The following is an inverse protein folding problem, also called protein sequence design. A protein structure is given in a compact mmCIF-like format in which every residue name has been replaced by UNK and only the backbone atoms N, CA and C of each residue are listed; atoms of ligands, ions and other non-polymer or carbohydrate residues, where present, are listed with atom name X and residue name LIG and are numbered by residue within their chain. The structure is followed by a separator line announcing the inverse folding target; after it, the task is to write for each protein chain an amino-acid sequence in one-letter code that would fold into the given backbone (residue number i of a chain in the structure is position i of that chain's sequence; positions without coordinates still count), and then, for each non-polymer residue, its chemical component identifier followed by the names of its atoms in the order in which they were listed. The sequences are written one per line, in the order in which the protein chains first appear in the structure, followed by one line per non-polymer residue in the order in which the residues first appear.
data_IF_791626642868
#
_entry.id   IF_791626642868
#
_cell.length_a   1.000
_cell.length_b   1.000
_cell.length_c   1.000
_cell.angle_alpha   90.00
_cell.angle_beta   90.00
_cell.angle_gamma   90.00
#
_symmetry.space_group_name_H-M   'P 1'
#
loop_
_entity.id
_entity.type
_entity.pdbx_description
1 polymer ?
#
# COMPACT_ATOMS: atom_id res chain seq x y z
N UNK A 1 -10.72 -1.00 -7.37
CA UNK A 1 -10.46 0.00 -6.79
C UNK A 1 -11.24 1.36 -6.95
N UNK A 2 -12.35 1.99 -6.21
CA UNK A 2 -12.79 3.14 -6.49
C UNK A 2 -11.91 4.34 -5.94
N UNK A 3 -11.30 5.10 -7.15
CA UNK A 3 -10.51 6.78 -6.80
C UNK A 3 -11.69 7.58 -6.08
N UNK A 4 -10.74 7.96 -4.88
CA UNK A 4 -11.22 9.43 -4.62
C UNK A 4 -11.44 10.52 -5.31
N UNK A 5 -13.07 11.30 -5.34
CA UNK A 5 -13.58 12.41 -6.28
C UNK A 5 -12.12 13.42 -6.75
N UNK A 6 -11.69 13.59 -5.98
CA UNK A 6 -10.44 14.42 -5.67
C UNK A 6 -9.26 14.29 -7.11
N UNK A 7 -9.13 13.36 -7.15
CA UNK A 7 -7.51 11.99 -7.84
C UNK A 7 -8.01 11.90 -9.32
N UNK A 8 -7.60 12.99 -10.27
CA UNK A 8 -7.65 13.12 -11.91
C UNK A 8 -7.23 11.79 -12.26
N UNK A 9 -7.37 11.14 -13.53
CA UNK A 9 -6.88 9.61 -13.51
C UNK A 9 -5.41 9.94 -14.22
N UNK A 10 -5.15 11.21 -14.39
CA UNK A 10 -3.77 11.04 -15.49
C UNK A 10 -2.90 12.08 -14.45
N UNK A 11 -3.26 11.45 -13.47
CA UNK A 11 -2.46 11.83 -11.99
C UNK A 11 -1.38 10.92 -11.43
N UNK A 12 -1.82 9.80 -11.75
CA UNK A 12 -1.21 8.65 -11.22
C UNK A 12 0.67 8.91 -10.98
N UNK A 13 1.04 8.57 -9.33
CA UNK A 13 2.55 9.18 -9.15
C UNK A 13 2.92 10.93 -9.33
N UNK A 14 1.67 11.57 -9.45
CA UNK A 14 2.32 13.11 -9.48
C UNK A 14 0.87 14.00 -8.56
N UNK A 15 0.98 13.27 -7.57
CA UNK A 15 -0.33 14.03 -6.46
C UNK A 15 0.66 15.06 -5.98
N UNK A 16 -0.27 16.07 -5.84
CA UNK A 16 -0.13 17.03 -5.47
C UNK A 16 1.06 16.99 -3.70
N UNK A 17 0.87 17.45 -2.46
CA UNK A 17 1.37 17.52 -1.39
C UNK A 17 0.13 17.78 -0.71
N UNK A 18 -0.56 18.37 -1.28
CA UNK A 18 -2.15 18.74 -0.22
C UNK A 18 -3.44 17.43 -0.01
N UNK A 19 -2.90 16.47 -1.54
CA UNK A 19 -3.60 15.02 -1.25
C UNK A 19 -3.08 13.75 -0.65
N UNK A 20 -2.03 14.43 -0.28
CA UNK A 20 -1.00 13.53 0.40
C UNK A 20 -0.72 13.92 1.83
N UNK A 21 -1.04 12.93 3.09
CA UNK A 21 -0.54 12.99 4.27
C UNK A 21 0.45 12.23 4.69
N UNK A 22 1.15 12.82 5.84
CA UNK A 22 2.76 11.66 6.06
C UNK A 22 2.31 11.20 7.39
N UNK A 23 2.26 9.93 6.88
CA UNK A 23 2.08 8.65 8.03
C UNK A 23 3.18 7.94 8.62
N UNK A 24 3.22 7.87 9.94
CA UNK A 24 4.76 7.15 10.44
C UNK A 24 4.41 5.52 10.44
N UNK A 25 5.12 4.95 9.56
CA UNK A 25 5.58 3.60 9.37
C UNK A 25 6.42 2.77 10.45
N UNK A 26 6.34 2.22 11.15
CA UNK A 26 7.22 1.58 12.40
C UNK A 26 8.45 1.53 11.14
N UNK A 27 9.61 1.31 11.73
CA UNK A 27 10.81 0.74 11.41
C UNK A 27 11.28 1.61 9.87
N UNK A 28 10.51 2.73 9.54
CA UNK A 28 10.59 2.70 8.05
C UNK A 28 10.80 4.57 7.93
N UNK A 29 10.01 4.89 8.75
CA UNK A 29 9.64 6.45 9.03
C UNK A 29 8.46 6.98 8.44
N UNK A 30 8.33 8.12 8.14
CA UNK A 30 7.24 8.98 8.15
C UNK A 30 7.47 8.69 6.01
N UNK A 31 6.02 8.28 5.84
CA UNK A 31 5.83 7.96 4.21
C UNK A 31 4.13 8.94 4.15
N UNK A 32 3.98 9.33 2.81
CA UNK A 32 3.23 10.07 2.10
C UNK A 32 2.36 8.81 1.73
N UNK A 33 0.64 8.84 2.18
CA UNK A 33 -0.54 8.43 1.37
C UNK A 33 -1.58 9.62 1.46
N UNK A 34 -2.41 9.10 0.32
CA UNK A 34 -3.29 9.38 0.37
C UNK A 34 -4.22 9.76 1.71
N UNK A 35 -5.03 11.10 2.05
CA UNK A 35 -5.78 11.53 3.59
C UNK A 35 -6.94 10.33 3.79
N UNK A 36 -7.62 9.76 2.95
CA UNK A 36 -8.32 8.84 3.20
C UNK A 36 -8.35 7.60 3.44
N UNK A 37 -6.94 7.09 2.64
CA UNK A 37 -6.19 5.71 2.89
C UNK A 37 -5.38 5.61 4.76
N UNK A 38 -5.25 7.18 4.54
CA UNK A 38 -4.35 7.40 5.94
C UNK A 38 -4.83 7.31 6.88
N UNK A 39 -6.13 7.85 7.41
CA UNK A 39 -7.23 7.68 8.25
C UNK A 39 -7.21 6.05 8.48
N UNK A 40 -8.12 5.71 7.34
CA UNK A 40 -7.96 3.97 7.65
C UNK A 40 -7.36 3.22 7.80
N UNK A 41 -5.82 3.55 7.08
CA UNK A 41 -4.41 2.97 7.46
C UNK A 41 -4.48 2.90 9.07
N UNK A 42 -4.28 3.93 9.66
CA UNK A 42 -3.90 4.74 11.10
C UNK A 42 -5.12 3.48 12.09
N UNK A 43 -6.56 3.03 11.81
CA UNK A 43 -7.30 2.88 12.41
C UNK A 43 -6.93 1.62 12.58
N UNK A 44 -6.29 0.89 11.36
CA UNK A 44 -6.14 -0.67 10.83
C UNK A 44 -4.95 -0.79 11.89
N UNK A 45 -3.99 0.21 11.78
CA UNK A 45 -2.38 -0.55 12.63
C UNK A 45 -2.51 -0.22 13.48
N UNK A 46 -3.34 0.56 14.47
CA UNK A 46 -3.51 0.45 15.85
C UNK A 46 -4.10 -1.02 16.18
N UNK A 47 -5.88 -1.12 15.52
CA UNK A 47 -6.22 -2.37 15.75
C UNK A 47 -5.49 -3.68 15.52
N UNK A 48 -5.01 -3.56 14.62
CA UNK A 48 -4.19 -4.92 14.57
C UNK A 48 -3.05 -5.24 15.72
N UNK A 49 -2.50 -3.85 16.18
CA UNK A 49 -1.41 -4.20 16.77
C UNK A 49 -2.20 -4.56 18.30
N UNK A 50 -3.73 -3.97 18.69
CA UNK A 50 -3.99 -3.54 19.76
C UNK A 50 -4.42 -5.24 19.64
N UNK A 51 -4.87 -6.14 19.00
CA UNK A 51 -5.51 -7.39 19.27
C UNK A 51 -4.39 -8.87 18.73
N UNK A 52 -3.11 -8.26 18.05
CA UNK A 52 -2.44 -9.47 17.79
C UNK A 52 -1.51 -8.62 18.80
N UNK A 53 -0.94 -7.95 19.60
CA UNK A 53 0.43 -7.52 20.02
C UNK A 53 1.21 -6.93 19.61
N UNK A 54 2.57 -6.14 20.37
CA UNK A 54 3.44 -5.39 19.95
C UNK A 54 4.55 -6.41 18.80
N UNK A 55 4.65 -7.54 18.72
CA UNK A 55 5.29 -8.29 17.84
C UNK A 55 4.59 -8.03 16.68
N UNK A 56 3.53 -7.99 16.50
CA UNK A 56 2.57 -7.69 15.00
C UNK A 56 2.31 -6.55 14.75
N UNK A 57 3.24 -5.58 14.57
CA UNK A 57 3.02 -4.25 14.05
C UNK A 57 2.80 -4.56 12.58
N UNK A 58 1.99 -3.67 11.74
CA UNK A 58 2.00 -3.58 10.56
C UNK A 58 2.74 -2.50 10.26
N UNK A 59 3.46 -2.64 9.35
CA UNK A 59 4.73 -1.77 8.81
C UNK A 59 4.45 -1.37 6.90
N UNK A 60 5.06 -0.24 6.06
CA UNK A 60 5.68 -0.53 5.05
C UNK A 60 6.71 -1.51 4.54
N UNK A 61 7.01 -2.42 3.90
CA UNK A 61 8.24 -2.78 3.15
C UNK A 61 9.14 -2.24 2.84
N UNK A 62 8.73 -1.04 2.06
CA UNK A 62 9.88 0.29 1.90
C UNK A 62 9.27 1.59 1.57
N UNK A 63 10.14 2.21 1.38
CA UNK A 63 9.31 3.74 1.03
C UNK A 63 8.42 3.82 -0.08
N UNK A 64 9.24 2.93 -1.12
CA UNK A 64 8.44 2.83 -2.73
C UNK A 64 7.51 1.96 -2.69
N UNK A 65 6.71 1.19 -1.80
CA UNK A 65 5.44 0.38 -0.74
C UNK A 65 4.40 1.28 -0.34
N UNK A 66 4.46 2.18 -0.22
CA UNK A 66 3.31 3.28 -0.04
C UNK A 66 2.66 4.02 -1.28
N UNK A 67 3.12 5.42 -1.30
CA UNK A 67 3.17 6.41 -2.28
C UNK A 67 4.30 6.06 -3.24
N UNK A 68 4.51 5.87 -4.31
CA UNK A 68 5.00 5.65 -5.29
C UNK A 68 5.15 6.75 -6.59
N UNK A 69 6.03 8.15 -6.41
CA UNK A 69 6.09 9.09 -7.34
C UNK A 69 6.33 8.55 -8.99
N UNK A 70 5.51 9.25 -10.08
CA UNK A 70 5.83 8.71 -11.41
C UNK A 70 7.23 8.09 -11.52
N UNK A 71 8.01 9.26 -11.33
CA UNK A 71 9.49 8.97 -11.77
C UNK A 71 10.08 7.47 -11.05
N UNK A 72 9.54 7.09 -9.96
CA UNK A 72 10.03 6.18 -9.22
C UNK A 72 9.15 4.69 -9.97
N UNK A 73 7.91 4.77 -10.71
CA UNK A 73 7.62 4.32 -10.96
C UNK A 73 8.31 3.90 -12.17
N UNK A 74 9.18 4.83 -13.21
CA UNK A 74 9.35 4.37 -14.23
C UNK A 74 10.70 4.00 -14.06
N UNK A 75 11.63 5.09 -12.89
CA UNK A 75 13.06 3.91 -12.44
C UNK A 75 12.78 2.20 -12.16
N UNK A 76 11.57 1.55 -11.67
CA UNK A 76 11.10 0.40 -11.59
C UNK A 76 11.29 -0.54 -12.54
N UNK A 77 10.05 0.29 -13.50
CA UNK A 77 10.01 -0.35 -14.86
C UNK A 77 11.01 -0.82 -15.56
N UNK A 78 12.23 0.40 -15.56
CA UNK A 78 13.08 -0.15 -16.82
C UNK A 78 14.54 -0.66 -15.65
N UNK A 79 14.19 -0.70 -14.57
CA UNK A 79 15.11 -2.16 -13.95
C UNK A 79 14.40 -3.53 -14.10
N UNK A 80 13.10 -3.64 -14.08
CA UNK A 80 12.44 -4.72 -14.32
C UNK A 80 12.17 -5.04 -15.91
N UNK A 81 12.26 -4.38 -16.93
CA UNK A 81 11.65 -4.54 -18.14
C UNK A 81 12.74 -4.03 -19.01
N UNK A 82 12.71 -4.47 -20.57
CA UNK A 82 13.57 -4.06 -21.60
C UNK A 82 13.30 -4.07 -23.05
N UNK A 83 14.46 -4.07 -23.92
CA UNK A 83 13.64 -4.57 -25.51
C UNK A 83 13.97 -5.37 -25.88
N UNK A 84 14.61 -6.26 -24.99
CA UNK A 84 14.98 -7.77 -25.89
C UNK A 84 13.80 -9.08 -25.20
N UNK A 85 13.50 -9.38 -26.44
CA UNK A 85 12.78 -11.14 -25.98
C UNK A 85 13.24 -11.98 -25.26
N UNK A 86 12.73 -11.96 -23.83
CA UNK A 86 13.30 -12.85 -22.91
C UNK A 86 11.98 -13.44 -21.72
N UNK A 87 10.90 -13.05 -22.01
CA UNK A 87 9.68 -13.41 -21.76
C UNK A 87 8.62 -13.45 -22.28
N UNK A 88 7.50 -14.17 -22.17
CA UNK A 88 5.98 -13.72 -22.41
C UNK A 88 5.45 -12.70 -21.48
N UNK A 89 6.00 -12.52 -20.72
CA UNK A 89 5.14 -10.79 -19.88
C UNK A 89 6.06 -10.07 -20.57
N UNK A 90 4.95 -9.19 -21.58
CA UNK A 90 5.16 -7.63 -22.06
C UNK A 90 4.26 -6.64 -21.57
N UNK A 91 5.14 -5.19 -21.66
CA UNK A 91 4.06 -4.11 -21.31
C UNK A 91 4.49 -3.05 -22.65
N UNK A 92 3.32 -2.38 -22.86
CA UNK A 92 3.46 -1.48 -23.63
C UNK A 92 3.38 0.14 -22.78
N UNK A 93 4.93 0.42 -23.28
CA UNK A 93 4.94 2.16 -22.53
C UNK A 93 5.41 2.83 -23.73
N UNK A 94 4.76 4.25 -23.65
CA UNK A 94 5.02 5.07 -24.65
C UNK A 94 5.18 4.83 -26.16
N UNK A 95 4.02 4.22 -26.13
CA UNK A 95 4.50 2.98 -27.88
C UNK A 95 5.15 1.68 -27.97
N UNK A 96 6.04 1.74 -27.32
CA UNK A 96 7.39 0.66 -26.73
C UNK A 96 6.66 -0.34 -26.64
N UNK A 97 6.96 -1.81 -26.82
CA UNK A 97 6.97 -2.75 -26.18
C UNK A 97 8.25 -3.16 -25.48
N UNK A 98 7.81 -3.77 -24.02
CA UNK A 98 9.15 -3.78 -23.59
C UNK A 98 8.79 -5.49 -22.29
N UNK A 99 9.83 -5.99 -22.42
CA UNK A 99 9.87 -7.75 -22.23
C UNK A 99 10.20 -7.85 -20.61
N UNK A 100 9.43 -8.44 -19.62
CA UNK A 100 10.40 -8.65 -18.58
C UNK A 100 11.90 -9.06 -18.72
N UNK A 101 12.80 -8.96 -17.47
CA UNK A 101 13.88 -9.43 -17.35
C UNK A 101 13.74 -10.47 -16.64
N UNK A 102 14.73 -11.78 -17.39
CA UNK A 102 15.03 -12.88 -16.77
C UNK A 102 15.03 -12.37 -14.95
N UNK A 103 13.97 -13.21 -13.92
CA UNK A 103 14.59 -13.48 -12.69
C UNK A 103 13.62 -12.57 -11.66
N UNK A 104 13.11 -11.32 -12.56
CA UNK A 104 12.68 -9.85 -12.31
C UNK A 104 10.89 -10.24 -11.93
N UNK A 105 10.77 -9.86 -10.85
CA UNK A 105 9.33 -9.32 -10.64
C UNK A 105 8.48 -8.59 -11.31
N UNK A 106 7.21 -8.58 -11.71
CA UNK A 106 5.95 -8.37 -12.51
C UNK A 106 6.25 -6.64 -11.97
N UNK A 107 6.09 -5.60 -13.02
CA UNK A 107 5.87 -4.24 -12.50
C UNK A 107 4.77 -3.58 -12.98
N UNK A 108 3.50 -2.48 -12.82
CA UNK A 108 3.01 -1.94 -13.51
C UNK A 108 3.91 -0.91 -14.52
N UNK A 109 3.00 -0.76 -15.37
CA UNK A 109 3.61 0.04 -16.33
C UNK A 109 3.66 1.56 -15.59
N UNK A 110 4.66 2.53 -15.92
CA UNK A 110 4.56 4.15 -15.15
C UNK A 110 2.93 4.76 -15.30
N UNK A 111 2.57 5.49 -14.20
CA UNK A 111 1.21 5.63 -14.25
C UNK A 111 -0.11 5.38 -14.07
N UNK A 112 0.27 3.33 -13.91
CA UNK A 112 -1.06 3.10 -13.73
C UNK A 112 -0.48 2.13 -12.37
N UNK A 113 0.42 2.44 -11.22
CA UNK A 113 0.42 1.63 -9.84
C UNK A 113 -0.57 1.90 -9.18
N UNK A 114 -1.26 1.09 -8.07
CA UNK A 114 -2.02 1.43 -7.29
C UNK A 114 -1.16 2.38 -6.42
N UNK A 115 0.32 2.48 -6.09
CA UNK A 115 0.79 3.01 -5.15
C UNK A 115 0.84 4.21 -5.62
N UNK A 116 1.04 4.68 -7.13
CA UNK A 116 0.59 6.21 -7.66
C UNK A 116 0.02 7.39 -7.30
N UNK A 117 -1.37 6.09 -6.80
CA UNK A 117 -2.29 6.95 -5.75
C UNK A 117 -2.23 7.52 -4.38
N UNK A 118 -1.52 6.69 -3.97
CA UNK A 118 -1.21 6.94 -2.11
C UNK A 118 -2.20 6.28 -1.62
N UNK A 119 -2.70 5.00 -2.26
CA UNK A 119 -4.38 4.06 -1.82
C UNK A 119 -3.18 2.95 -1.70
N UNK A 120 -2.29 2.16 -2.27
CA UNK A 120 -1.94 1.22 -1.78
C UNK A 120 -1.02 0.85 -0.56
N UNK A 121 -0.47 0.01 -0.11
CA UNK A 121 0.61 -0.46 0.56
C UNK A 121 1.29 -1.74 0.68
N UNK A 122 2.15 -1.94 0.50
CA UNK A 122 3.02 -3.28 0.71
C UNK A 122 3.34 -3.97 2.07
N UNK A 123 2.44 -4.32 2.69
CA UNK A 123 2.23 -5.02 4.24
C UNK A 123 3.58 -5.49 4.24
N UNK A 124 4.13 -4.67 5.61
CA UNK A 124 5.37 -5.98 6.27
C UNK A 124 4.85 -5.74 7.90
N UNK A 125 5.77 -6.57 8.34
CA UNK A 125 5.33 -7.21 9.75
C UNK A 125 6.70 -6.52 10.62
N UNK A 126 6.45 -5.59 11.69
CA UNK A 126 7.32 -5.27 12.56
C UNK A 126 7.54 -5.67 13.84
N UNK A 127 8.54 -6.49 14.11
CA UNK A 127 8.38 -7.27 15.49
C UNK A 127 8.73 -6.81 16.63
N UNK A 128 8.45 -5.15 17.13
CA UNK A 128 9.20 -4.20 17.63
C UNK A 128 10.43 -4.35 17.74
N UNK A 129 11.28 -4.69 19.24
CA UNK A 129 12.27 -3.41 19.19
C UNK A 129 13.47 -4.16 18.28
N UNK A 130 13.25 -5.61 17.69
CA UNK A 130 14.62 -5.97 17.34
C UNK A 130 13.81 -7.55 16.03
N UNK A 131 14.41 -6.88 15.02
CA UNK A 131 15.13 -7.32 13.55
C UNK A 131 14.09 -7.02 12.54
N UNK A 132 14.08 -7.61 10.88
CA UNK A 132 14.10 -7.19 9.75
C UNK A 132 12.40 -7.05 9.74
N UNK A 133 12.10 -5.81 8.96
CA UNK A 133 10.56 -6.35 8.79
C UNK A 133 10.78 -7.31 7.23
N UNK A 134 9.27 -7.94 7.50
CA UNK A 134 9.10 -8.91 6.43
C UNK A 134 7.66 -8.65 5.87
N UNK A 135 7.58 -9.08 4.79
CA UNK A 135 6.78 -8.89 3.71
C UNK A 135 5.57 -9.67 4.48
N UNK A 136 4.14 -9.31 4.67
CA UNK A 136 3.18 -10.67 4.85
C UNK A 136 3.29 -11.64 4.02
N UNK A 137 3.41 -13.05 4.42
CA UNK A 137 3.36 -14.22 3.73
C UNK A 137 3.53 -15.16 4.52
N UNK A 138 2.88 -16.53 4.12
CA UNK A 138 3.03 -17.54 4.55
C UNK A 138 2.07 -17.91 5.68
N UNK A 139 1.52 -18.83 6.13
CA UNK A 139 0.83 -19.84 6.94
C UNK A 139 1.46 -20.18 8.11
N UNK A 140 1.27 -20.43 9.37
CA UNK A 140 2.12 -20.82 10.56
C UNK A 140 3.15 -20.17 11.58
N UNK A 141 3.05 -19.13 10.65
CA UNK A 141 4.25 -18.33 11.22
C UNK A 141 3.84 -16.82 11.81
N UNK A 142 4.59 -16.24 13.10
CA UNK A 142 3.57 -14.84 13.24
C UNK A 142 2.92 -14.10 11.80
N UNK A 143 3.69 -13.96 10.79
CA UNK A 143 3.45 -13.81 9.43
C UNK A 143 1.89 -14.60 9.31
N UNK A 144 1.48 -15.67 9.10
CA UNK A 144 0.86 -15.95 8.74
C UNK A 144 -0.66 -15.65 10.23
N UNK A 145 -0.40 -15.14 11.22
CA UNK A 145 -1.16 -14.39 12.11
C UNK A 145 -1.72 -13.52 12.08
N UNK A 146 -0.90 -12.60 11.71
CA UNK A 146 -1.14 -10.84 10.92
C UNK A 146 -1.99 -11.26 9.29
N UNK A 147 -1.38 -12.18 8.59
CA UNK A 147 -1.99 -12.33 7.59
C UNK A 147 -3.84 -12.98 7.61
N UNK A 148 -3.85 -14.08 8.25
CA UNK A 148 -4.89 -14.21 8.57
C UNK A 148 -6.21 -12.82 9.45
N UNK A 149 -5.35 -12.35 10.07
CA UNK A 149 -6.19 -10.91 10.56
C UNK A 149 -6.24 -10.01 9.60
N UNK A 150 -5.60 -9.49 8.85
CA UNK A 150 -5.85 -8.82 7.39
C UNK A 150 -6.69 -8.82 6.95
N UNK A 151 -7.20 -10.47 6.16
CA UNK A 151 -7.81 -10.93 6.03
C UNK A 151 -9.60 -10.86 6.63
N UNK A 152 -9.70 -11.00 7.71
CA UNK A 152 -10.79 -11.02 8.35
C UNK A 152 -11.28 -9.68 9.03
N UNK A 153 -10.26 -8.86 8.87
CA UNK A 153 -11.22 -7.39 9.44
C UNK A 153 -10.59 -6.32 8.31
N UNK A 154 -9.21 -6.16 7.27
CA UNK A 154 -9.15 -5.02 6.59
C UNK A 154 -10.25 -4.37 6.23
N UNK A 155 -11.16 -5.31 5.62
CA UNK A 155 -12.26 -4.17 5.00
C UNK A 155 -12.88 -3.58 5.56
N UNK A 156 -12.95 -3.81 7.04
CA UNK A 156 -13.41 -2.88 7.73
C UNK A 156 -12.93 -1.58 7.90
N UNK A 157 -11.81 -1.84 7.33
CA UNK A 157 -11.20 -0.42 7.44
C UNK A 157 -11.25 0.19 5.87
N UNK A 158 -11.36 -0.83 4.40
CA UNK A 158 -11.55 0.10 3.17
C UNK A 158 -10.11 -1.04 2.40
N UNK A 159 -9.28 -1.84 3.21
CA UNK A 159 -8.33 -2.22 2.75
C UNK A 159 -8.67 -3.79 2.07
N UNK A 160 -8.27 -3.85 0.72
CA UNK A 160 -8.51 -5.11 0.31
C UNK A 160 -7.22 -6.05 -0.31
N UNK A 161 -7.26 -7.31 -0.46
CA UNK A 161 -6.43 -8.05 -0.97
C UNK A 161 -6.65 -8.20 -2.52
N UNK A 162 -6.21 -7.35 -3.71
CA UNK A 162 -6.94 -7.56 -4.80
C UNK A 162 -5.93 -7.91 -5.88
N UNK A 163 -4.85 -8.04 -5.50
CA UNK A 163 -3.74 -8.69 -6.36
C UNK A 163 -3.53 -10.07 -5.99
N UNK A 164 -3.84 -11.11 -7.31
CA UNK A 164 -3.19 -12.48 -6.89
C UNK A 164 -1.76 -12.87 -6.60
N UNK A 165 -1.71 -13.57 -5.40
CA UNK A 165 -0.15 -14.03 -5.30
C UNK A 165 0.47 -12.96 -4.59
N UNK A 166 -0.37 -11.40 -4.23
CA UNK A 166 0.37 -10.89 -3.63
C UNK A 166 0.16 -10.18 -2.20
N UNK A 167 0.19 -11.35 -1.32
CA UNK A 167 -0.48 -11.42 -0.16
C UNK A 167 -0.07 -10.44 0.40
N UNK A 168 0.92 -9.98 0.45
CA UNK A 168 1.65 -8.23 1.01
C UNK A 168 1.13 -6.88 0.50
N UNK A 169 0.42 -6.99 -0.62
CA UNK A 169 -0.16 -6.26 -1.33
C UNK A 169 -1.87 -5.68 -0.84
N UNK A 170 -1.99 -4.51 -0.43
CA UNK A 170 -3.33 -4.11 0.12
C UNK A 170 -3.66 -2.75 -0.46
N UNK A 171 -5.12 -2.86 -1.22
CA UNK A 171 -5.74 -1.22 -1.70
C UNK A 171 -6.74 -0.85 -1.02
N UNK A 172 -6.63 0.25 -0.55
CA UNK A 172 -7.95 1.17 -0.01
C UNK A 172 -8.64 1.46 -1.58
N UNK A 173 -10.36 1.07 -1.07
CA UNK A 173 -10.71 0.78 -2.17
C UNK A 173 -12.05 1.49 -2.44
N UNK A 174 -12.24 2.40 -1.57
CA UNK A 174 -13.86 3.00 -0.64
C UNK A 174 -13.06 4.50 -1.59
N UNK A 175 -13.08 5.02 -2.09
CA UNK A 175 -12.67 6.13 -2.74
C UNK A 175 -13.00 7.43 -1.80
N UNK A 176 -14.25 7.88 -1.74
CA UNK A 176 -14.49 9.12 -0.52
C UNK A 176 -15.21 8.20 0.70
N UNK A 177 -15.30 7.68 1.12
CA UNK A 177 -16.07 6.92 1.93
C UNK A 177 -14.90 6.36 3.08
N UNK A 178 -15.09 6.63 4.39
CA UNK A 178 -14.34 6.72 5.46
C UNK A 178 -15.38 5.23 6.05
N UNK A 179 -15.14 4.23 6.20
CA UNK A 179 -16.06 3.57 6.84
C UNK A 179 -15.97 3.76 8.77
N UNK A 180 -17.37 3.28 9.07
CA UNK A 180 -17.95 3.49 10.20
C UNK A 180 -16.88 2.89 11.39
N UNK A 181 -16.32 2.21 10.85
CA UNK A 181 -15.40 1.26 12.18
C UNK A 181 -14.33 2.22 12.46
N UNK A 182 -13.76 2.87 11.12
CA UNK A 182 -12.90 3.90 11.33
C UNK A 182 -13.30 5.58 12.27
N UNK A 183 -14.32 6.09 11.75
CA UNK A 183 -15.36 6.64 12.90
C UNK A 183 -15.25 6.96 14.06
N UNK A 184 -15.66 5.35 14.34
CA UNK A 184 -16.36 4.71 15.94
C UNK A 184 -14.93 5.07 16.37
N UNK A 185 -13.53 4.78 16.18
CA UNK A 185 -12.02 4.81 15.98
C UNK A 185 -11.36 6.24 16.81
N UNK A 186 -11.77 7.11 15.49
CA UNK A 186 -11.72 8.07 15.63
C UNK A 186 -12.27 9.13 17.08
N UNK A 187 -13.56 8.59 16.86
CA UNK A 187 -14.11 9.29 17.59
C UNK A 187 -13.66 8.95 19.41
N UNK A 188 -13.85 7.62 19.44
CA UNK A 188 -12.52 7.09 20.78
C UNK A 188 -11.66 7.75 20.96
N UNK A 189 -11.10 7.67 20.08
CA UNK A 189 -9.72 8.47 20.54
C UNK A 189 -9.49 10.07 20.87
N UNK A 190 -10.57 10.81 20.31
CA UNK A 190 -10.44 11.80 20.32
C UNK A 190 -9.30 12.40 19.09
N UNK A 191 -9.24 11.75 18.41
CA UNK A 191 -8.43 11.83 16.77
C UNK A 191 -9.53 13.03 16.03
N UNK A 192 -8.90 14.03 15.70
CA UNK A 192 -10.04 15.06 14.71
C UNK A 192 -10.45 14.11 13.43
N UNK A 193 -11.45 14.17 13.43
CA UNK A 193 -11.85 13.54 12.02
C UNK A 193 -11.21 14.79 11.41
N UNK A 194 -10.63 15.06 10.20
CA UNK A 194 -10.94 16.10 9.37
C UNK A 194 -11.61 17.37 9.61
N UNK A 195 -11.22 18.55 10.17
CA UNK A 195 -12.04 19.85 10.13
C UNK A 195 -11.97 19.87 9.12
N UNK A 196 -13.35 20.17 8.18
CA UNK A 196 -13.60 20.54 6.64
C UNK A 196 -12.86 21.41 6.91
#
# INVERSE_FOLDING_TARGET
MTLPSNLPADRNGKLYPHELVMVLFPAIGMLAMHRNAARCWNAMALMCWHELGRHHQITAVSAGDVYRPFEWQERLFFQRFWRLITSTITKVYLGIRYWLKPGMANAATPGTSNHGWGLAVDIGIWPGDAGPKTKVQGIGSYKGVVLAWLRANAADFGFFENVTKEPWHWEFCLGDTIPQRVLDIEAFLGWPGEAA
#
